data_IF_183245039816
#
_entry.id   IF_183245039816
#
_cell.length_a   1.000
_cell.length_b   1.000
_cell.length_c   1.000
_cell.angle_alpha   90.00
_cell.angle_beta   90.00
_cell.angle_gamma   90.00
#
_symmetry.space_group_name_H-M   'P 1'
#
loop_
_entity.id
_entity.type
_entity.pdbx_description
1 polymer ?
#
# COMPACT_ATOMS: atom_id res chain seq x y z
N UNK A 1 -24.27 45.32 -19.88
CA UNK A 1 -23.11 44.51 -19.69
C UNK A 1 -23.77 43.21 -19.22
N UNK A 2 -23.57 41.94 -19.76
CA UNK A 2 -23.99 40.98 -19.09
C UNK A 2 -23.08 39.98 -18.81
N UNK A 3 -22.41 39.97 -17.30
CA UNK A 3 -22.00 39.07 -16.52
C UNK A 3 -21.86 37.43 -16.94
N UNK A 4 -21.77 36.68 -17.92
CA UNK A 4 -21.94 35.25 -18.06
C UNK A 4 -21.51 34.63 -16.40
N UNK A 5 -22.05 34.38 -15.57
CA UNK A 5 -21.51 33.43 -14.65
C UNK A 5 -21.55 31.89 -15.05
N UNK A 6 -20.45 31.38 -15.32
CA UNK A 6 -20.43 29.92 -15.37
C UNK A 6 -20.42 28.85 -14.05
N UNK A 7 -21.66 28.81 -13.66
CA UNK A 7 -21.74 27.56 -12.73
C UNK A 7 -21.31 26.46 -13.12
N UNK A 8 -19.86 25.97 -12.77
CA UNK A 8 -19.08 24.83 -12.71
C UNK A 8 -19.60 23.88 -11.73
N UNK A 9 -20.08 23.20 -12.21
CA UNK A 9 -21.08 21.82 -11.25
C UNK A 9 -19.86 21.73 -10.33
N UNK A 10 -20.40 21.06 -9.15
CA UNK A 10 -18.75 20.35 -7.98
C UNK A 10 -18.60 18.85 -8.55
N UNK A 11 -17.58 18.97 -9.00
CA UNK A 11 -17.59 17.12 -8.87
C UNK A 11 -17.06 16.79 -7.70
N UNK A 12 -18.33 15.72 -6.96
CA UNK A 12 -18.24 15.42 -6.25
C UNK A 12 -17.29 13.95 -6.17
N UNK A 13 -16.15 14.17 -6.13
CA UNK A 13 -14.90 12.60 -5.68
C UNK A 13 -15.37 12.42 -4.16
N UNK A 14 -15.67 11.43 -3.92
CA UNK A 14 -16.00 10.36 -2.85
C UNK A 14 -14.10 10.52 -2.24
N UNK A 15 -13.80 10.92 -1.35
CA UNK A 15 -12.45 10.84 -0.32
C UNK A 15 -12.24 9.11 -0.16
N UNK A 16 -11.10 9.27 -0.49
CA UNK A 16 -10.12 7.27 -0.46
C UNK A 16 -9.98 7.63 1.33
N UNK A 17 -10.62 6.65 2.12
CA UNK A 17 -10.54 6.59 3.60
C UNK A 17 -9.06 5.36 3.43
N UNK A 18 -8.59 4.96 2.63
CA UNK A 18 -7.37 4.48 3.52
C UNK A 18 -6.22 5.55 2.77
N UNK A 19 -5.29 5.20 4.27
CA UNK A 19 -3.94 5.87 4.21
C UNK A 19 -3.02 5.39 3.88
N UNK A 20 -2.24 6.48 2.78
CA UNK A 20 -1.23 5.78 1.97
C UNK A 20 -1.56 4.39 0.86
N UNK A 21 -2.45 5.03 0.01
CA UNK A 21 -3.34 3.47 -0.17
C UNK A 21 -2.72 3.31 -1.53
N UNK A 22 -1.28 3.45 -2.11
CA UNK A 22 -0.42 2.61 -2.78
C UNK A 22 0.80 2.49 -1.92
N UNK A 23 0.99 3.01 -0.66
CA UNK A 23 2.17 2.03 0.06
C UNK A 23 3.78 2.98 -0.43
N UNK A 24 3.14 4.10 -0.84
CA UNK A 24 4.80 5.18 -1.43
C UNK A 24 5.17 5.44 -0.37
N UNK A 25 4.35 6.16 0.76
CA UNK A 25 5.06 6.59 1.71
C UNK A 25 5.42 5.49 2.69
N UNK A 26 7.15 5.81 2.82
CA UNK A 26 7.45 4.60 3.96
C UNK A 26 8.30 6.25 4.96
N UNK A 27 9.51 6.23 5.78
CA UNK A 27 10.63 6.46 6.28
C UNK A 27 11.97 6.00 6.28
N UNK A 28 11.80 5.18 5.94
CA UNK A 28 13.37 4.27 5.62
C UNK A 28 13.31 3.08 4.62
N UNK A 29 13.91 2.84 3.54
CA UNK A 29 14.11 1.86 2.72
C UNK A 29 13.86 0.81 3.67
N UNK A 30 12.88 -0.48 3.03
CA UNK A 30 13.28 -1.62 3.77
C UNK A 30 14.59 -2.57 3.21
N UNK A 31 15.26 -2.68 4.20
CA UNK A 31 16.30 -3.40 4.39
C UNK A 31 16.15 -4.56 4.85
N UNK A 32 14.97 -5.21 5.32
CA UNK A 32 14.76 -6.67 6.23
C UNK A 32 13.92 -7.11 5.07
N UNK A 33 13.65 -8.30 5.44
CA UNK A 33 12.11 -8.96 5.02
C UNK A 33 11.28 -9.01 6.45
N UNK A 34 9.98 -9.30 5.78
CA UNK A 34 8.87 -8.73 6.22
C UNK A 34 8.19 -7.38 6.98
N UNK A 35 7.04 -7.07 7.73
CA UNK A 35 6.64 -6.36 7.79
C UNK A 35 6.81 -6.06 9.52
N UNK A 36 8.68 -5.16 9.57
CA UNK A 36 9.15 -5.24 10.61
C UNK A 36 8.94 -3.31 10.77
N UNK A 37 8.77 -3.43 12.18
CA UNK A 37 9.32 -1.69 12.79
C UNK A 37 10.47 -1.01 11.68
N UNK A 38 9.85 -0.29 10.90
CA UNK A 38 11.01 0.27 9.91
C UNK A 38 11.22 -0.14 8.53
N UNK A 39 10.96 -0.89 8.19
CA UNK A 39 10.42 -1.89 7.08
C UNK A 39 9.73 -1.88 6.37
N UNK A 40 8.30 -1.10 6.67
CA UNK A 40 6.67 -1.09 6.03
C UNK A 40 6.30 0.59 5.92
N UNK A 41 5.35 0.35 5.01
CA UNK A 41 4.74 1.41 4.95
C UNK A 41 3.90 2.50 5.91
N UNK A 42 4.09 3.68 6.17
CA UNK A 42 3.80 4.21 7.28
C UNK A 42 2.48 4.08 6.96
N UNK A 43 1.50 3.84 8.07
CA UNK A 43 0.16 4.00 8.26
C UNK A 43 -0.42 2.28 8.20
N UNK A 44 0.29 1.25 7.45
CA UNK A 44 0.28 0.33 7.35
C UNK A 44 0.96 -0.59 8.54
N UNK A 45 0.23 -1.82 8.90
CA UNK A 45 0.83 -3.15 9.47
C UNK A 45 0.33 -4.37 9.45
N UNK A 46 0.91 -4.85 9.72
CA UNK A 46 0.61 -6.57 9.89
C UNK A 46 -0.03 -6.91 10.77
N UNK A 47 -1.68 -7.59 10.71
CA UNK A 47 -2.08 -8.21 11.90
C UNK A 47 -2.06 -9.43 11.53
N UNK A 48 -1.63 -10.89 10.97
CA UNK A 48 -0.98 -11.83 11.38
C UNK A 48 0.18 -12.21 10.12
N UNK A 49 1.18 -13.25 10.72
CA UNK A 49 1.88 -13.62 10.13
C UNK A 49 3.13 -12.82 9.79
N UNK A 50 3.80 -12.67 8.42
CA UNK A 50 5.03 -12.10 7.99
C UNK A 50 4.92 -11.25 6.44
N UNK A 51 3.84 -10.41 6.05
CA UNK A 51 3.45 -9.95 4.79
C UNK A 51 5.16 -9.47 4.41
N UNK A 52 5.55 -9.00 3.40
CA UNK A 52 6.54 -8.39 2.72
C UNK A 52 6.36 -6.86 2.36
N UNK A 53 6.92 -5.97 2.48
CA UNK A 53 7.05 -4.70 1.73
C UNK A 53 8.43 -4.55 0.75
N UNK A 54 8.00 -4.46 -0.36
CA UNK A 54 8.87 -4.21 -1.53
C UNK A 54 8.63 -2.87 -1.87
N UNK A 55 10.17 -2.21 -2.04
CA UNK A 55 10.21 -0.95 -2.57
C UNK A 55 11.55 -0.62 -4.03
N UNK A 56 10.84 0.13 -4.70
CA UNK A 56 12.41 -0.08 -5.82
C UNK A 56 13.71 0.87 -4.56
N UNK A 57 14.05 1.43 -3.93
CA UNK A 57 14.55 1.91 -3.32
C UNK A 57 15.75 1.12 -2.14
N UNK A 58 14.92 -0.49 -2.24
CA UNK A 58 16.12 -1.35 -1.90
C UNK A 58 16.98 -1.81 -2.25
N UNK A 59 16.56 -1.76 -3.44
CA UNK A 59 17.79 -2.27 -4.06
C UNK A 59 18.90 -1.64 -4.10
N UNK A 60 19.10 -0.12 -3.70
CA UNK A 60 20.03 0.88 -4.22
C UNK A 60 21.08 0.94 -2.19
N UNK A 61 20.07 0.59 -1.42
CA UNK A 61 20.84 0.07 -0.31
C UNK A 61 22.44 -0.42 -0.13
N UNK A 62 23.47 0.12 -0.94
CA UNK A 62 24.87 -0.06 -0.84
C UNK A 62 25.43 -1.66 -1.15
N UNK A 63 24.73 -2.41 -1.97
CA UNK A 63 24.91 -3.63 -2.09
C UNK A 63 24.53 -4.71 -1.08
N UNK A 64 23.84 -3.98 0.10
CA UNK A 64 22.97 -5.40 0.36
C UNK A 64 22.03 -6.19 -0.30
N UNK A 65 21.71 -7.37 -0.35
CA UNK A 65 20.20 -8.01 -1.22
C UNK A 65 19.97 -8.23 0.01
N UNK A 66 18.69 -7.21 0.37
CA UNK A 66 17.66 -7.02 1.23
C UNK A 66 16.28 -8.14 0.59
N UNK A 67 16.58 -8.93 -0.71
CA UNK A 67 15.33 -9.32 -0.79
C UNK A 67 13.73 -8.45 -1.09
N UNK A 68 14.05 -7.48 -0.90
CA UNK A 68 13.10 -6.43 -0.67
C UNK A 68 12.50 -5.59 -1.96
N UNK A 69 13.68 -5.86 -3.26
CA UNK A 69 13.77 -4.83 -4.08
C UNK A 69 12.69 -4.88 -5.29
N UNK A 70 12.50 -3.67 -6.06
CA UNK A 70 11.37 -3.82 -7.18
C UNK A 70 11.99 -3.49 -8.62
N UNK A 71 12.07 -4.50 -9.81
CA UNK A 71 11.25 -5.91 -9.93
C UNK A 71 11.78 -7.06 -8.88
N UNK A 72 12.91 -6.80 -8.78
CA UNK A 72 13.44 -8.78 -8.42
C UNK A 72 14.16 -8.60 -7.14
N UNK A 73 12.92 -9.01 -6.29
CA UNK A 73 12.32 -9.26 -5.04
C UNK A 73 13.06 -10.89 -5.00
N UNK A 74 13.02 -11.59 -3.37
CA UNK A 74 13.21 -12.79 -3.08
C UNK A 74 12.35 -13.75 -3.59
N UNK A 75 10.79 -13.51 -4.12
CA UNK A 75 10.04 -14.40 -4.21
C UNK A 75 9.74 -14.40 -5.73
N UNK A 76 9.91 -13.32 -6.72
CA UNK A 76 9.07 -12.82 -7.68
C UNK A 76 9.75 -11.73 -8.58
N UNK A 77 9.39 -11.69 -10.31
CA UNK A 77 9.93 -10.31 -10.54
C UNK A 77 8.63 -9.87 -10.88
N UNK A 78 8.37 -8.98 -10.65
CA UNK A 78 7.35 -7.76 -10.57
C UNK A 78 7.70 -6.61 -10.21
N UNK A 79 7.08 -5.72 -11.36
CA UNK A 79 6.88 -4.17 -10.87
C UNK A 79 5.63 -3.99 -10.29
N UNK A 80 6.30 -2.34 -9.73
CA UNK A 80 5.14 -2.14 -8.76
C UNK A 80 3.81 -1.43 -10.17
N UNK A 81 2.93 -1.51 -9.08
CA UNK A 81 1.62 -0.96 -10.11
C UNK A 81 1.82 0.27 -10.30
N UNK A 82 1.89 0.87 -9.02
CA UNK A 82 1.94 2.31 -9.08
C UNK A 82 3.25 2.80 -8.37
N UNK A 83 3.68 3.88 -8.28
CA UNK A 83 5.32 4.26 -8.23
C UNK A 83 6.37 3.30 -7.77
N UNK A 84 7.02 3.40 -7.08
CA UNK A 84 7.93 2.12 -6.82
C UNK A 84 7.65 1.03 -5.31
N UNK A 85 6.67 1.02 -5.00
CA UNK A 85 6.59 0.38 -3.96
C UNK A 85 5.20 -0.54 -3.67
N UNK A 86 5.38 -2.13 -3.32
CA UNK A 86 3.84 -2.60 -3.23
C UNK A 86 3.77 -3.75 -2.28
N UNK A 87 3.10 -4.82 -1.01
CA UNK A 87 2.82 -5.29 -0.70
C UNK A 87 2.92 -6.91 -1.13
N UNK A 88 3.57 -7.86 -0.58
CA UNK A 88 3.25 -9.22 -0.78
C UNK A 88 2.45 -9.73 0.31
N UNK A 89 1.75 -10.96 0.14
CA UNK A 89 1.59 -11.33 1.18
C UNK A 89 0.42 -13.10 0.81
N UNK A 90 1.41 -13.77 1.50
CA UNK A 90 1.00 -15.27 1.47
C UNK A 90 -1.07 -15.47 1.59
N UNK A 91 -1.42 -15.67 1.05
CA UNK A 91 -3.46 -15.27 1.12
C UNK A 91 -3.90 -17.18 1.10
N UNK A 92 -3.03 -18.11 0.53
CA UNK A 92 -3.60 -19.12 0.36
C UNK A 92 -2.74 -20.67 0.54
N UNK A 93 -2.55 -20.78 1.78
CA UNK A 93 -1.70 -21.64 1.99
C UNK A 93 -2.05 -22.91 2.99
N UNK A 94 -1.57 -23.90 2.88
CA UNK A 94 -2.06 -25.22 3.61
C UNK A 94 -1.70 -25.12 4.97
N UNK A 95 -2.74 -25.37 5.91
CA UNK A 95 -2.64 -25.39 7.22
C UNK A 95 -3.26 -24.22 7.66
N UNK A 96 -3.82 -23.69 7.05
CA UNK A 96 -5.04 -22.45 7.71
C UNK A 96 -4.11 -21.27 7.57
N UNK A 97 -2.87 -21.39 7.07
CA UNK A 97 -1.96 -20.19 7.04
C UNK A 97 -2.31 -18.59 5.68
N UNK A 98 -2.43 -17.86 6.63
CA UNK A 98 -2.57 -16.57 6.15
C UNK A 98 -1.91 -15.35 6.41
N UNK A 99 -1.27 -14.47 6.05
CA UNK A 99 -1.14 -13.55 5.96
C UNK A 99 -1.65 -11.96 6.17
N UNK A 100 -2.09 -11.15 6.80
CA UNK A 100 -2.87 -9.82 6.59
C UNK A 100 -1.72 -8.80 6.86
N UNK A 101 -2.13 -7.67 6.20
CA UNK A 101 -1.90 -6.23 6.37
C UNK A 101 -3.12 -5.35 6.56
N UNK A 102 -3.12 -4.37 7.28
CA UNK A 102 -4.64 -3.48 7.19
C UNK A 102 -3.61 -2.08 7.60
N UNK A 103 -4.39 -1.24 7.27
CA UNK A 103 -4.32 -0.12 7.65
C UNK A 103 -5.98 0.85 8.85
N UNK A 104 -6.18 1.49 9.55
CA UNK A 104 -7.01 2.02 10.63
C UNK A 104 -7.32 3.43 9.28
N UNK A 105 -9.06 3.33 8.94
CA UNK A 105 -9.16 4.16 8.16
C UNK A 105 -8.56 5.85 8.65
N UNK A 106 -8.45 7.04 8.06
CA UNK A 106 -8.35 8.17 8.10
C UNK A 106 -10.14 8.70 8.87
N UNK A 107 -10.89 7.91 8.77
CA UNK A 107 -12.24 8.64 9.33
C UNK A 107 -13.53 7.25 9.41
N UNK A 108 -13.72 7.20 10.54
CA UNK A 108 -14.49 6.06 11.00
C UNK A 108 -15.63 6.14 9.74
N UNK A 109 -16.00 4.99 9.64
CA UNK A 109 -17.45 4.28 9.04
C UNK A 109 -18.65 5.28 9.50
N UNK A 110 -19.19 5.55 8.44
CA UNK A 110 -20.70 6.17 9.09
C UNK A 110 -21.70 4.88 8.61
N UNK A 111 -22.92 4.88 9.60
CA UNK A 111 -24.01 4.33 9.47
C UNK A 111 -24.85 4.26 8.12
N UNK A 112 -25.88 3.65 7.68
CA UNK A 112 -26.43 3.55 6.32
C UNK A 112 -25.80 4.09 5.02
N UNK A 113 -24.04 4.43 5.01
CA UNK A 113 -23.33 4.48 3.89
C UNK A 113 -23.06 3.81 3.15
N UNK A 114 -22.74 3.24 1.97
CA UNK A 114 -21.79 2.54 0.82
C UNK A 114 -20.76 2.95 0.55
N UNK A 115 -19.43 2.06 0.62
CA UNK A 115 -18.26 2.33 0.73
C UNK A 115 -17.72 1.46 -0.28
N UNK A 116 -17.32 1.59 -1.49
CA UNK A 116 -16.24 0.84 -2.38
C UNK A 116 -14.96 0.48 -2.45
N UNK A 117 -14.85 -0.38 -2.30
CA UNK A 117 -13.04 -0.69 -2.01
C UNK A 117 -12.59 -1.36 -3.63
N UNK A 118 -11.60 -0.57 -3.89
CA UNK A 118 -10.53 -1.72 -5.03
C UNK A 118 -8.88 -1.99 -4.97
N UNK A 119 -8.81 -2.10 -5.04
CA UNK A 119 -7.46 -2.80 -5.51
C UNK A 119 -6.67 -3.63 -6.73
N UNK A 120 -5.32 -3.76 -6.60
CA UNK A 120 -4.90 -4.15 -7.82
C UNK A 120 -3.70 -5.76 -7.15
N UNK A 121 -4.21 -6.61 -7.58
CA UNK A 121 -3.29 -7.89 -7.60
C UNK A 121 -2.94 -8.49 -8.57
#
# INVERSE_FOLDING_TARGET
MACLCFLALPRCEAQNLVPNPSFELTDTCPNTCCFNVGDRPLYWNRWDQSPDYFNACAGSLGGIDTLMDVPWNGWSWQYAYHGDAYVGMSCFEPGDFRELVGAPLIEPLVLGQTYYVSYRV
#
